data_IF_663047763461
#
_entry.id   IF_663047763461
#
_cell.length_a   1.000
_cell.length_b   1.000
_cell.length_c   1.000
_cell.angle_alpha   90.00
_cell.angle_beta   90.00
_cell.angle_gamma   90.00
#
_symmetry.space_group_name_H-M   'P 1'
#
loop_
_entity.id
_entity.type
_entity.pdbx_description
1 polymer ?
#
# COMPACT_ATOMS: atom_id res chain seq x y z
N UNK A 1 -7.58 -25.62 1.82
CA UNK A 1 -8.54 -24.35 1.43
C UNK A 1 -6.62 -22.88 1.26
N UNK A 2 -6.26 -22.72 -0.26
CA UNK A 2 -5.38 -21.51 0.70
C UNK A 2 -6.62 -20.44 0.68
N UNK A 3 -5.80 -19.74 1.79
CA UNK A 3 -6.26 -18.79 2.16
C UNK A 3 -5.46 -17.06 1.78
N UNK A 4 -5.93 -16.33 1.33
CA UNK A 4 -5.04 -14.86 0.98
C UNK A 4 -4.48 -14.57 1.87
N UNK A 5 -4.12 -14.60 3.49
CA UNK A 5 -3.13 -14.65 4.18
C UNK A 5 -2.71 -15.82 4.80
N UNK A 6 -2.89 -17.03 4.12
CA UNK A 6 -2.12 -18.45 4.67
C UNK A 6 -0.64 -18.52 4.72
N UNK A 7 0.19 -17.13 4.90
CA UNK A 7 1.63 -17.31 4.92
C UNK A 7 2.37 -17.89 4.01
N UNK A 8 1.89 -18.26 3.04
CA UNK A 8 2.59 -19.34 1.83
C UNK A 8 3.37 -18.14 0.70
N UNK A 9 2.82 -17.70 1.14
CA UNK A 9 3.47 -16.25 0.03
C UNK A 9 4.00 -15.27 0.84
N UNK A 10 5.17 -14.65 -0.03
CA UNK A 10 5.74 -13.42 0.16
C UNK A 10 5.20 -12.15 -1.14
N UNK A 11 4.98 -11.07 -0.38
CA UNK A 11 4.50 -10.22 -1.52
C UNK A 11 5.99 -9.73 -1.78
N UNK A 12 6.29 -9.80 -3.28
CA UNK A 12 7.56 -8.96 -3.28
C UNK A 12 7.15 -7.24 -4.08
N UNK A 13 7.73 -6.58 -3.78
CA UNK A 13 7.34 -5.03 -3.91
C UNK A 13 8.11 -4.57 -5.40
N UNK A 14 7.94 -3.67 -5.67
CA UNK A 14 8.19 -2.95 -6.94
C UNK A 14 9.84 -2.20 -6.63
N UNK A 15 10.70 -2.69 -6.91
CA UNK A 15 12.25 -2.09 -6.48
C UNK A 15 12.22 -0.51 -6.68
N UNK A 16 11.70 -0.18 -8.21
CA UNK A 16 11.31 1.19 -8.24
C UNK A 16 11.11 2.18 -6.71
N UNK A 17 10.31 1.87 -5.81
CA UNK A 17 10.03 2.07 -4.36
C UNK A 17 10.47 1.76 -3.06
N UNK A 18 11.75 1.23 -3.53
CA UNK A 18 12.54 0.58 -2.14
C UNK A 18 12.73 1.90 -1.55
N UNK A 19 13.54 2.91 -1.81
CA UNK A 19 13.94 4.03 -1.29
C UNK A 19 12.41 4.70 -0.04
N UNK A 20 11.74 4.50 -0.66
CA UNK A 20 10.17 5.02 0.05
C UNK A 20 9.46 4.44 0.98
N UNK A 21 10.08 2.99 0.76
CA UNK A 21 9.44 2.40 1.70
C UNK A 21 10.53 2.46 2.92
N UNK A 22 11.60 2.45 2.02
CA UNK A 22 12.69 2.78 3.47
C UNK A 22 12.20 3.75 4.64
N UNK A 23 12.60 4.81 3.91
CA UNK A 23 11.85 6.38 4.25
C UNK A 23 10.94 6.70 5.25
N UNK A 24 10.06 5.23 5.14
CA UNK A 24 8.73 5.55 5.96
C UNK A 24 9.17 4.42 6.98
N UNK A 25 9.46 2.90 6.75
CA UNK A 25 10.51 2.40 8.09
C UNK A 25 11.15 3.27 9.09
N UNK A 26 12.15 4.04 8.38
CA UNK A 26 12.95 4.93 9.09
C UNK A 26 12.11 5.94 9.96
N UNK A 27 10.55 6.07 9.89
CA UNK A 27 9.52 7.11 10.97
C UNK A 27 8.67 5.98 11.49
N UNK A 28 9.46 4.60 11.62
CA UNK A 28 8.90 3.62 12.49
C UNK A 28 7.34 2.87 12.00
N UNK A 29 7.25 2.84 10.64
CA UNK A 29 6.14 2.20 9.58
C UNK A 29 6.62 1.15 9.49
N UNK A 30 6.39 0.13 10.04
CA UNK A 30 6.20 -1.27 9.18
C UNK A 30 6.20 -1.32 7.96
N UNK A 31 7.25 -2.65 7.22
CA UNK A 31 7.03 -2.57 5.73
C UNK A 31 5.48 -2.78 5.18
N UNK A 32 4.64 -3.98 5.88
CA UNK A 32 3.37 -3.98 5.62
C UNK A 32 2.57 -2.84 6.18
N UNK A 33 2.38 -2.49 6.77
CA UNK A 33 2.05 -0.58 7.48
C UNK A 33 2.30 0.19 6.35
N UNK A 34 3.41 0.63 6.03
CA UNK A 34 3.71 1.28 4.75
C UNK A 34 3.10 0.68 3.46
N UNK A 35 2.96 -0.22 3.47
CA UNK A 35 1.82 -1.00 2.05
C UNK A 35 0.93 -1.07 2.42
N UNK A 36 0.19 -1.19 3.30
CA UNK A 36 -1.22 -1.23 3.31
C UNK A 36 -1.90 -0.09 3.57
N UNK A 37 -0.96 1.17 4.15
CA UNK A 37 -1.09 2.41 3.71
C UNK A 37 -1.60 3.22 2.29
N UNK A 38 -0.25 2.69 1.34
CA UNK A 38 0.05 3.09 0.32
C UNK A 38 -1.01 2.36 -0.51
N UNK A 39 -1.65 1.19 0.09
CA UNK A 39 -2.83 0.19 -1.13
C UNK A 39 -4.10 1.55 -0.77
N UNK A 40 -4.69 1.23 0.46
CA UNK A 40 -5.53 2.61 0.77
C UNK A 40 -5.81 3.81 -0.24
N UNK A 41 -4.44 4.43 0.07
CA UNK A 41 -4.35 5.77 -0.60
C UNK A 41 -4.45 5.32 -2.29
N UNK A 42 -3.88 4.80 -2.68
CA UNK A 42 -3.78 4.21 -4.29
C UNK A 42 -5.09 3.88 -4.71
N UNK A 43 -6.19 2.75 -3.97
CA UNK A 43 -7.37 2.80 -4.14
C UNK A 43 -8.34 3.49 -3.80
N UNK A 44 -8.40 4.63 -3.34
CA UNK A 44 -9.11 5.87 -2.83
C UNK A 44 -8.68 6.86 -3.71
N UNK A 45 -7.82 7.14 -4.69
CA UNK A 45 -7.31 8.28 -5.36
C UNK A 45 -7.24 7.44 -6.53
N UNK A 46 -8.15 5.99 -7.28
CA UNK A 46 -7.91 4.81 -8.52
C UNK A 46 -6.78 4.94 -9.44
N UNK A 47 -5.56 4.98 -8.21
CA UNK A 47 -4.17 4.97 -8.79
C UNK A 47 -3.64 3.61 -9.20
N UNK A 48 -3.11 3.21 -10.25
CA UNK A 48 -2.65 2.07 -10.15
C UNK A 48 -1.33 1.93 -10.76
N UNK A 49 -0.63 1.57 -10.65
CA UNK A 49 0.77 1.59 -11.18
C UNK A 49 1.12 0.07 -11.55
N UNK A 50 0.86 -0.98 -12.67
CA UNK A 50 1.28 -2.35 -12.36
C UNK A 50 3.13 -2.02 -12.07
N UNK A 51 3.83 -3.14 -11.25
CA UNK A 51 5.17 -3.45 -10.83
C UNK A 51 5.79 -3.93 -12.40
N UNK A 52 6.91 -3.32 -12.77
CA UNK A 52 7.45 -3.70 -14.21
C UNK A 52 8.85 -4.89 -13.24
N UNK A 53 9.30 -4.41 -11.97
CA UNK A 53 10.40 -5.13 -11.70
C UNK A 53 10.11 -5.41 -9.65
N UNK A 54 9.84 -6.64 -10.39
CA UNK A 54 9.54 -7.59 -9.33
C UNK A 54 11.05 -8.11 -8.03
N UNK A 55 11.82 -7.26 -7.93
CA UNK A 55 12.71 -7.58 -7.06
C UNK A 55 13.04 -6.28 -6.04
N UNK A 56 12.20 -5.75 -5.67
CA UNK A 56 12.14 -4.92 -4.30
C UNK A 56 12.11 -5.70 -2.90
N UNK A 57 11.59 -4.75 -1.79
CA UNK A 57 11.88 -5.34 -0.54
C UNK A 57 10.14 -6.85 -0.40
N UNK A 58 10.56 -7.31 -0.17
CA UNK A 58 9.59 -8.64 0.27
C UNK A 58 9.50 -8.92 1.87
N UNK A 59 7.93 -8.81 2.40
CA UNK A 59 6.92 -9.66 3.41
C UNK A 59 6.16 -10.31 3.17
N UNK A 60 6.14 -11.50 4.20
CA UNK A 60 5.42 -12.69 4.10
C UNK A 60 3.63 -12.01 4.63
N UNK A 61 2.46 -12.65 3.86
CA UNK A 61 1.59 -12.26 4.13
C UNK A 61 0.59 -12.45 5.33
N UNK A 62 1.24 -12.85 6.37
CA UNK A 62 1.19 -13.15 7.58
C UNK A 62 1.52 -11.83 8.35
N UNK A 63 2.14 -11.30 8.22
CA UNK A 63 2.51 -9.67 8.87
C UNK A 63 1.59 -9.09 8.95
N UNK A 64 0.50 -8.73 8.17
CA UNK A 64 -0.96 -8.38 8.48
C UNK A 64 -1.42 -8.21 9.47
N UNK A 65 -1.89 -7.01 10.47
CA UNK A 65 -3.01 -7.44 11.33
C UNK A 65 -4.42 -8.41 11.22
N UNK A 66 -4.85 -8.64 11.87
CA UNK A 66 -6.13 -9.03 11.40
C UNK A 66 -7.20 -7.80 11.39
N UNK A 67 -6.73 -6.74 11.60
CA UNK A 67 -7.84 -5.51 10.96
C UNK A 67 -7.22 -5.20 9.90
N UNK A 68 -6.04 -5.16 9.33
CA UNK A 68 -5.41 -4.80 7.91
C UNK A 68 -6.12 -5.92 7.12
N UNK A 69 -5.96 -7.68 7.24
CA UNK A 69 -7.11 -8.56 6.50
C UNK A 69 -8.23 -8.31 6.31
N UNK A 70 -9.24 -7.93 7.76
CA UNK A 70 -10.73 -7.41 7.31
C UNK A 70 -10.90 -6.32 6.39
N UNK A 71 -10.11 -5.05 6.16
CA UNK A 71 -10.26 -3.90 5.63
C UNK A 71 -9.15 -4.60 3.94
N UNK A 72 -8.56 -5.01 4.01
CA UNK A 72 -8.45 -5.79 2.59
C UNK A 72 -9.18 -6.32 2.20
N UNK A 73 -10.13 -7.27 2.80
CA UNK A 73 -10.94 -8.35 2.02
C UNK A 73 -12.50 -7.35 1.55
N UNK A 74 -12.45 -6.67 2.58
CA UNK A 74 -13.65 -5.60 2.90
C UNK A 74 -13.24 -4.96 0.78
N UNK A 75 -11.94 -4.40 0.72
CA UNK A 75 -11.85 -3.42 -0.10
C UNK A 75 -11.54 -4.75 -1.67
N UNK A 76 -11.19 -5.74 -1.07
CA UNK A 76 -10.96 -6.67 -2.21
C UNK A 76 -12.59 -7.07 -3.19
N UNK A 77 -13.54 -7.59 -2.02
CA UNK A 77 -14.41 -7.90 -2.49
C UNK A 77 -15.48 -6.98 -2.63
N UNK A 78 -15.17 -5.62 -2.74
CA UNK A 78 -15.55 -4.07 -3.57
C UNK A 78 -15.33 -4.27 -5.23
N UNK A 79 -14.76 -5.05 -5.76
CA UNK A 79 -13.69 -4.89 -6.87
C UNK A 79 -14.93 -5.78 -7.89
N UNK A 80 -15.22 -5.31 -8.89
CA UNK A 80 -16.15 -5.70 -9.80
C UNK A 80 -15.39 -7.58 -10.18
N UNK A 81 -16.59 -8.24 -10.12
CA UNK A 81 -16.99 -10.05 -10.23
C UNK A 81 -15.70 -10.55 -8.96
N UNK A 82 -15.00 -9.96 -7.72
CA UNK A 82 -14.78 -10.55 -6.98
C UNK A 82 -15.67 -10.97 -5.85
N UNK A 83 -15.61 -12.26 -5.37
CA UNK A 83 -16.64 -13.27 -4.23
C UNK A 83 -15.28 -14.05 -3.52
N UNK A 84 -16.09 -14.40 -2.43
CA UNK A 84 -15.11 -15.34 -1.43
C UNK A 84 -14.67 -16.94 -1.95
N UNK A 85 -15.53 -17.35 -3.47
CA UNK A 85 -15.10 -18.64 -4.05
C UNK A 85 -13.86 -18.16 -4.46
N UNK A 86 -13.51 -16.52 -5.39
CA UNK A 86 -12.33 -16.37 -6.17
C UNK A 86 -11.07 -16.69 -5.28
N UNK A 87 -11.11 -16.43 -4.26
CA UNK A 87 -9.68 -15.83 -2.73
C UNK A 87 -9.27 -17.22 -2.82
N UNK A 88 -10.04 -18.41 -3.13
CA UNK A 88 -9.13 -19.73 -2.56
C UNK A 88 -8.35 -20.05 -3.67
N UNK A 89 -8.01 -19.86 -4.99
CA UNK A 89 -7.41 -20.16 -6.04
C UNK A 89 -6.38 -20.02 -6.42
N UNK A 90 -4.94 -20.26 -6.67
CA UNK A 90 -3.77 -19.28 -6.12
C UNK A 90 -3.38 -19.03 -7.54
N UNK A 91 -4.06 -18.80 -8.70
CA UNK A 91 -4.23 -18.08 -9.75
C UNK A 91 -4.72 -16.72 -9.41
N UNK A 92 -5.93 -17.06 -8.83
CA UNK A 92 -6.94 -15.94 -8.57
C UNK A 92 -6.11 -14.51 -7.18
N UNK A 93 -5.45 -15.52 -5.93
CA UNK A 93 -4.67 -14.97 -5.06
C UNK A 93 -3.40 -14.21 -5.85
N UNK A 94 -2.47 -14.52 -6.55
CA UNK A 94 -1.60 -13.95 -7.65
C UNK A 94 -2.18 -12.92 -8.03
N UNK A 95 -3.51 -12.78 -8.69
CA UNK A 95 -3.63 -11.75 -9.13
C UNK A 95 -4.15 -10.75 -8.71
N UNK A 96 -4.95 -11.51 -7.43
CA UNK A 96 -5.19 -10.30 -6.32
C UNK A 96 -4.20 -9.64 -5.75
N UNK A 97 -3.00 -10.29 -5.41
CA UNK A 97 -2.05 -9.52 -5.11
C UNK A 97 -1.36 -8.87 -5.69
N UNK A 98 -1.33 -9.28 -7.50
CA UNK A 98 -0.74 -8.31 -8.44
C UNK A 98 -1.35 -6.87 -8.35
N UNK A 99 -2.92 -6.50 -8.23
CA UNK A 99 -3.82 -5.36 -8.26
C UNK A 99 -3.55 -5.12 -6.70
N UNK A 100 -3.00 -5.68 -5.57
CA UNK A 100 -2.75 -4.60 -4.20
C UNK A 100 -1.48 -3.80 -4.67
N UNK A 101 -0.42 -4.62 -4.78
CA UNK A 101 0.88 -3.96 -5.45
C UNK A 101 0.14 -3.04 -6.38
N UNK A 102 -0.21 -3.14 -7.64
CA UNK A 102 -0.45 -1.94 -8.71
C UNK A 102 -1.02 -0.55 -7.97
N UNK A 103 -1.96 -0.97 -6.79
CA UNK A 103 -2.59 0.13 -6.01
C UNK A 103 -1.48 0.84 -4.96
N UNK A 104 -0.49 -0.17 -4.25
CA UNK A 104 0.28 0.19 -3.38
C UNK A 104 1.32 1.21 -4.13
N UNK A 105 1.83 1.05 -5.10
CA UNK A 105 2.47 1.88 -6.42
C UNK A 105 2.31 2.69 -6.91
N UNK A 106 0.84 3.07 -6.88
CA UNK A 106 -0.07 3.73 -7.08
C UNK A 106 -0.35 5.33 -6.02
N UNK A 107 -0.46 4.77 -4.86
CA UNK A 107 -0.21 5.27 -3.47
C UNK A 107 0.71 5.96 -2.82
N UNK A 108 1.93 5.12 -3.20
CA UNK A 108 2.95 5.73 -2.76
C UNK A 108 3.50 6.86 -4.16
N UNK A 109 2.96 7.09 -5.59
CA UNK A 109 3.19 8.24 -6.46
C UNK A 109 2.41 8.90 -6.00
N UNK A 110 1.28 8.60 -5.39
CA UNK A 110 0.32 9.94 -5.29
C UNK A 110 0.88 10.75 -3.67
N UNK A 111 1.60 10.07 -2.84
CA UNK A 111 2.37 10.51 -2.03
C UNK A 111 3.08 11.11 -2.33
N UNK A 112 4.64 10.61 -3.48
CA UNK A 112 5.28 11.26 -3.82
C UNK A 112 4.88 13.07 -4.53
N UNK A 113 3.72 12.89 -5.34
CA UNK A 113 2.90 14.37 -5.71
C UNK A 113 3.09 15.05 -4.73
N UNK A 114 1.86 14.76 -3.78
CA UNK A 114 1.01 15.49 -3.20
C UNK A 114 0.89 15.95 -1.89
N UNK A 115 1.74 14.70 -1.31
CA UNK A 115 2.31 14.85 0.40
C UNK A 115 3.93 14.91 0.20
N UNK A 116 5.07 14.66 -0.10
CA UNK A 116 6.25 14.79 -0.28
C UNK A 116 6.87 15.41 -1.45
N UNK A 117 6.21 16.70 -2.27
CA UNK A 117 6.71 16.91 -3.61
C UNK A 117 7.88 17.39 -3.45
N UNK A 118 8.19 18.46 -1.65
CA UNK A 118 9.72 19.10 -1.33
C UNK A 118 10.76 18.03 -1.09
N UNK A 119 10.13 16.72 -0.92
CA UNK A 119 11.22 15.95 0.11
C UNK A 119 11.71 14.53 -1.15
N UNK A 120 12.04 15.13 -2.20
CA UNK A 120 12.35 14.05 -3.40
C UNK A 120 13.66 14.27 -3.97
N UNK A 121 14.12 12.94 -3.87
CA UNK A 121 15.68 12.81 -4.31
C UNK A 121 15.65 13.31 -5.81
N UNK A 122 16.90 12.88 -6.74
CA UNK A 122 17.06 13.11 -7.60
C UNK A 122 15.78 12.20 -9.01
N UNK A 123 16.06 10.81 -8.28
CA UNK A 123 15.39 9.29 -9.00
C UNK A 123 13.77 9.55 -8.73
N UNK A 124 13.35 10.76 -7.80
CA UNK A 124 11.83 11.18 -7.53
C UNK A 124 11.48 10.41 -6.30
N UNK A 125 12.26 9.56 -5.68
CA UNK A 125 11.77 8.65 -4.55
C UNK A 125 12.23 9.82 -3.32
N UNK A 126 10.96 9.34 -1.81
CA UNK A 126 10.69 10.05 -1.21
C UNK A 126 12.23 10.27 0.14
N UNK A 127 12.78 11.47 0.50
CA UNK A 127 13.58 11.56 1.19
C UNK A 127 13.31 12.65 2.36
N UNK A 128 13.05 12.30 3.45
CA UNK A 128 12.65 13.01 4.34
C UNK A 128 13.12 12.36 5.95
N UNK A 129 13.62 13.30 6.64
CA UNK A 129 14.03 12.79 8.04
C UNK A 129 12.52 12.40 9.03
N UNK A 130 12.33 11.31 10.15
CA UNK A 130 11.00 10.77 10.37
C UNK A 130 10.67 11.74 11.37
N UNK A 131 10.36 12.85 11.70
CA UNK A 131 9.92 13.61 12.31
C UNK A 131 9.18 14.29 11.05
N UNK A 132 9.30 14.88 9.90
CA UNK A 132 8.65 15.37 8.48
C UNK A 132 7.84 14.18 8.11
N UNK A 133 8.39 13.49 7.93
CA UNK A 133 6.95 12.27 7.76
C UNK A 133 6.20 11.91 8.25
N UNK A 134 5.98 12.07 9.58
CA UNK A 134 5.22 11.82 11.08
C UNK A 134 4.28 12.87 11.07
N UNK A 135 5.03 14.28 11.15
CA UNK A 135 4.13 15.89 9.95
C UNK A 135 3.41 15.69 9.30
N UNK A 136 4.04 15.07 8.03
CA UNK A 136 3.37 15.19 6.75
C UNK A 136 2.17 14.21 6.63
N UNK A 137 2.46 13.06 7.54
CA UNK A 137 1.22 12.02 7.10
C UNK A 137 0.01 12.51 7.81
N UNK A 138 0.65 13.13 8.75
CA UNK A 138 -0.50 13.84 10.02
C UNK A 138 -1.34 14.67 9.66
N UNK A 139 -0.77 15.36 8.90
CA UNK A 139 -1.29 16.75 8.36
C UNK A 139 -2.46 16.00 7.32
N UNK A 140 -1.93 15.10 6.73
CA UNK A 140 -2.74 14.43 5.51
C UNK A 140 -4.25 14.30 6.19
N UNK A 141 -4.51 13.27 7.29
CA UNK A 141 -4.82 12.94 7.95
C UNK A 141 -5.77 13.67 8.58
N UNK A 142 -5.44 14.67 9.57
CA UNK A 142 -6.25 15.90 9.91
C UNK A 142 -6.82 16.33 8.88
N UNK A 143 -6.20 17.08 7.38
CA UNK A 143 -6.88 17.69 6.16
C UNK A 143 -8.36 16.75 6.38
N UNK A 144 -8.10 15.37 5.73
CA UNK A 144 -9.32 14.21 5.49
C UNK A 144 -10.16 14.00 6.46
N UNK A 145 -9.94 14.36 7.68
CA UNK A 145 -10.85 14.06 8.86
C UNK A 145 -11.70 15.90 8.78
N UNK A 146 -11.06 16.55 8.80
CA UNK A 146 -11.87 18.27 9.66
C UNK A 146 -12.22 18.75 7.93
N UNK A 147 -11.93 17.95 6.91
CA UNK A 147 -12.80 18.67 5.61
C UNK A 147 -14.03 17.87 6.15
N UNK A 148 -15.28 18.65 6.16
CA UNK A 148 -16.53 18.30 6.34
C UNK A 148 -17.25 17.44 4.61
N UNK A 149 -16.18 16.14 4.42
CA UNK A 149 -16.74 14.92 3.70
C UNK A 149 -16.05 14.39 4.31
N UNK A 150 -17.20 14.03 5.76
CA UNK A 150 -16.78 12.36 6.15
C UNK A 150 -17.42 11.26 5.19
N UNK A 151 -16.33 10.33 4.80
CA UNK A 151 -17.00 9.82 3.53
C UNK A 151 -16.81 8.03 4.78
N UNK A 152 -17.94 8.14 5.11
CA UNK A 152 -18.97 7.24 5.38
C UNK A 152 -20.51 7.22 5.10
#
# INVERSE_FOLDING_TARGET
MADLFDGKRNLVLGAEYNTDYQTLQKAHLELNDSFFLAVMIGYRNQQKIPSNIRRGLEFNSLAFSPVQKELLYGLILSWKNMDLQTMVDNESINQIYEKLIAYANGGLQWLRGNIFPDYLDADGAIVADPSTILLKLNEMIAEEVSSNKAPF
#
